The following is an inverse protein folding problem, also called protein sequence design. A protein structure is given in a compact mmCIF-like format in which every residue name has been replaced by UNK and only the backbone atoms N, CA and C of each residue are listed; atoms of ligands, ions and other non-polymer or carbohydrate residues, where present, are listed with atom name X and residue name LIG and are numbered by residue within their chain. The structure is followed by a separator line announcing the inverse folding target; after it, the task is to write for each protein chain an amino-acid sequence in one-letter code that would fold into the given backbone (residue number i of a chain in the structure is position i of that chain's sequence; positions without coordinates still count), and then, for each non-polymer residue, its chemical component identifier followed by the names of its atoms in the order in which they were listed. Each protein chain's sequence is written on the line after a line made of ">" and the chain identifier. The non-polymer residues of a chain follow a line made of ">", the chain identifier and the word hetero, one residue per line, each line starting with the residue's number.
data_IF_411287901498
#
_entry.id   IF_411287901498
#
_cell.length_a   1.000
_cell.length_b   1.000
_cell.length_c   1.000
_cell.angle_alpha   90.00
_cell.angle_beta   90.00
_cell.angle_gamma   90.00
#
_symmetry.space_group_name_H-M   'P 1'
#
loop_
_entity.id
_entity.type
_entity.pdbx_description
1 polymer ?
#
# COMPACT_ATOMS: atom_id res chain seq x y z
N UNK A 1 6.30 -2.64 8.84
CA UNK A 1 6.19 -1.68 7.99
C UNK A 1 7.44 -0.76 8.22
N UNK A 2 8.28 -0.01 7.31
CA UNK A 2 9.00 0.52 7.13
C UNK A 2 9.05 2.45 7.04
N UNK A 3 9.57 2.77 8.19
CA UNK A 3 9.29 4.57 8.20
C UNK A 3 8.52 5.11 7.02
N UNK A 4 9.61 4.38 5.76
CA UNK A 4 9.27 5.06 4.47
C UNK A 4 7.73 4.13 3.89
N UNK A 5 6.94 2.90 4.18
CA UNK A 5 6.12 2.70 3.69
C UNK A 5 4.87 3.40 4.46
N UNK A 6 4.92 3.56 5.99
CA UNK A 6 4.15 4.18 6.91
C UNK A 6 4.22 6.24 6.15
N UNK A 7 4.97 6.22 5.53
CA UNK A 7 4.96 7.68 4.83
C UNK A 7 4.57 7.85 3.62
N UNK A 8 4.49 6.81 2.71
CA UNK A 8 3.79 6.33 1.13
C UNK A 8 2.22 5.98 1.36
N UNK A 9 1.95 5.23 2.29
CA UNK A 9 1.07 4.91 2.76
C UNK A 9 -0.09 6.50 3.59
N UNK A 10 0.63 6.93 4.09
CA UNK A 10 0.24 8.42 4.74
C UNK A 10 0.01 9.42 3.97
N UNK A 11 1.05 9.52 2.77
CA UNK A 11 0.99 10.63 1.97
C UNK A 11 -0.16 10.67 1.29
N UNK A 12 -0.38 8.96 0.47
CA UNK A 12 -1.21 8.69 -0.31
C UNK A 12 -2.72 8.85 0.11
N UNK A 13 -2.99 8.25 1.23
CA UNK A 13 -4.47 8.50 2.05
C UNK A 13 -4.62 9.41 1.94
N UNK A 14 -3.98 10.63 2.19
CA UNK A 14 -4.10 12.17 2.45
C UNK A 14 -4.75 12.48 1.01
N UNK A 15 -3.96 12.31 0.17
CA UNK A 15 -4.43 12.81 -1.59
C UNK A 15 -5.88 12.35 -1.58
N UNK A 16 -6.32 11.02 -1.17
CA UNK A 16 -7.56 10.01 -1.33
C UNK A 16 -8.19 11.03 -0.78
N UNK A 17 -8.40 11.27 0.18
CA UNK A 17 -9.33 12.04 1.26
C UNK A 17 -9.52 13.57 0.46
N UNK A 18 -8.41 13.80 0.12
CA UNK A 18 -8.44 15.56 -0.15
C UNK A 18 -8.71 15.58 -1.67
N UNK A 19 -9.41 14.38 -2.22
CA UNK A 19 -9.14 14.63 -3.90
C UNK A 19 -11.11 14.52 -3.75
N UNK A 20 -11.77 14.71 -4.71
CA UNK A 20 -13.00 14.32 -5.09
C UNK A 20 -13.22 14.58 -6.32
N UNK A 21 -14.04 12.93 -6.88
CA UNK A 21 -13.94 12.30 -8.10
C UNK A 21 -15.82 13.41 -8.31
N UNK A 22 -16.22 13.91 -9.35
CA UNK A 22 -17.39 14.83 -9.54
C UNK A 22 -18.25 13.74 -9.99
N UNK A 23 -17.93 12.99 -11.47
CA UNK A 23 -18.38 11.84 -12.02
C UNK A 23 -17.59 10.53 -12.14
N UNK A 24 -18.55 9.32 -11.87
CA UNK A 24 -17.70 7.93 -11.88
C UNK A 24 -18.03 7.46 -13.10
N UNK A 25 -17.79 7.21 -14.07
CA UNK A 25 -17.73 6.17 -15.19
C UNK A 25 -18.21 4.78 -14.67
N UNK A 26 -19.79 4.73 -15.04
CA UNK A 26 -20.69 3.54 -14.59
C UNK A 26 -19.72 2.29 -15.24
N UNK A 27 -19.11 2.38 -16.14
CA UNK A 27 -18.58 1.12 -16.86
C UNK A 27 -17.63 0.55 -16.43
N UNK A 28 -16.90 1.40 -15.09
CA UNK A 28 -15.55 1.52 -14.81
C UNK A 28 -16.21 0.80 -13.60
N UNK A 29 -16.89 1.32 -12.77
CA UNK A 29 -17.42 0.92 -11.51
C UNK A 29 -18.23 -0.70 -11.74
N UNK A 30 -19.18 -1.18 -13.47
CA UNK A 30 -19.74 -2.09 -13.07
C UNK A 30 -18.60 -3.06 -13.49
N UNK A 31 -17.71 -2.74 -13.90
CA UNK A 31 -16.14 -3.75 -14.32
C UNK A 31 -15.83 -3.92 -13.26
N UNK A 32 -15.41 -2.93 -12.00
CA UNK A 32 -14.71 -3.31 -10.80
C UNK A 32 -16.07 -4.28 -10.17
N UNK A 33 -17.09 -3.66 -9.91
CA UNK A 33 -17.92 -4.66 -9.05
C UNK A 33 -17.58 -6.14 -9.54
N UNK A 34 -18.05 -6.57 -10.74
CA UNK A 34 -17.72 -8.09 -11.62
C UNK A 34 -16.63 -8.29 -11.36
N UNK A 35 -15.49 -7.47 -11.27
CA UNK A 35 -13.94 -8.63 -10.96
C UNK A 35 -14.08 -8.87 -9.28
N UNK A 36 -14.38 -8.11 -8.55
CA UNK A 36 -14.90 -8.10 -7.43
C UNK A 36 -15.58 -9.56 -7.02
N UNK A 37 -16.69 -9.45 -7.39
CA UNK A 37 -17.60 -10.56 -7.21
C UNK A 37 -16.53 -12.03 -7.78
N UNK A 38 -16.20 -11.89 -8.81
CA UNK A 38 -15.36 -12.89 -9.11
C UNK A 38 -14.20 -13.55 -8.25
N UNK A 39 -13.26 -11.99 -7.25
CA UNK A 39 -12.02 -12.81 -6.85
C UNK A 39 -12.79 -13.85 -5.89
N UNK A 40 -14.66 -12.85 -5.25
CA UNK A 40 -14.74 -13.32 -4.07
C UNK A 40 -15.30 -14.76 -4.43
N UNK A 41 -15.92 -14.95 -5.44
CA UNK A 41 -16.03 -16.38 -6.21
C UNK A 41 -14.68 -17.43 -5.70
N UNK A 42 -14.24 -17.15 -6.77
CA UNK A 42 -12.83 -17.66 -6.11
C UNK A 42 -12.82 -18.52 -4.59
N UNK A 43 -12.69 -17.33 -3.64
CA UNK A 43 -12.55 -17.85 -2.20
C UNK A 43 -13.32 -18.41 -2.11
N UNK A 44 -14.37 -18.46 -2.30
CA UNK A 44 -15.94 -19.41 -2.17
C UNK A 44 -15.61 -20.53 -2.45
N UNK A 45 -15.18 -21.16 -3.76
CA UNK A 45 -14.61 -22.10 -4.36
C UNK A 45 -13.58 -23.26 -3.67
N UNK A 46 -12.55 -22.13 -2.85
CA UNK A 46 -11.55 -22.58 -1.85
C UNK A 46 -12.04 -22.95 -0.73
N UNK A 47 -12.98 -22.72 -0.48
CA UNK A 47 -13.71 -23.33 0.81
C UNK A 47 -14.94 -24.22 0.37
N UNK A 48 -15.16 -24.91 -1.07
CA UNK A 48 -16.21 -25.64 -1.24
C UNK A 48 -17.66 -25.52 -1.18
N UNK A 49 -17.71 -23.76 -0.98
CA UNK A 49 -18.86 -23.34 -0.79
C UNK A 49 -18.90 -22.15 -2.47
N UNK A 50 -20.55 -21.91 -2.77
CA UNK A 50 -21.49 -21.17 -3.55
C UNK A 50 -20.78 -19.61 -2.62
N UNK A 51 -20.83 -18.86 -3.60
CA UNK A 51 -20.78 -16.91 -2.95
C UNK A 51 -21.95 -17.28 -2.18
N UNK A 52 -23.10 -17.07 -2.65
CA UNK A 52 -24.19 -16.99 -1.26
C UNK A 52 -24.21 -18.10 -0.23
N UNK A 53 -23.60 -19.02 0.05
CA UNK A 53 -23.27 -20.00 1.12
C UNK A 53 -22.02 -19.21 1.73
N UNK A 54 -20.91 -18.72 1.31
CA UNK A 54 -19.87 -18.07 1.69
C UNK A 54 -20.31 -16.87 2.18
N UNK A 55 -20.96 -15.62 2.04
CA UNK A 55 -21.35 -14.85 2.30
C UNK A 55 -22.09 -14.86 3.56
N UNK A 56 -23.28 -15.98 3.48
CA UNK A 56 -24.27 -16.37 4.48
C UNK A 56 -23.33 -16.37 5.96
N UNK A 57 -22.08 -17.68 5.88
CA UNK A 57 -21.52 -18.18 6.47
C UNK A 57 -20.63 -16.97 7.51
N UNK A 58 -20.51 -16.09 6.52
CA UNK A 58 -20.08 -15.03 7.35
C UNK A 58 -21.03 -13.85 7.98
N UNK A 59 -22.33 -14.37 7.60
CA UNK A 59 -23.40 -13.63 8.82
C UNK A 59 -23.80 -12.01 7.37
N UNK A 60 -23.46 -12.40 6.05
CA UNK A 60 -23.36 -11.22 5.66
C UNK A 60 -24.42 -11.39 4.37
N UNK A 61 -25.90 -10.44 4.96
CA UNK A 61 -26.69 -10.51 3.60
C UNK A 61 -26.65 -10.23 2.34
N UNK A 62 -27.32 -10.84 1.44
CA UNK A 62 -26.94 -10.66 0.10
C UNK A 62 -27.37 -8.89 -0.40
N UNK A 63 -27.98 -8.18 0.18
CA UNK A 63 -28.37 -6.62 0.29
C UNK A 63 -26.54 -5.72 0.51
N UNK A 64 -26.37 -6.88 1.65
CA UNK A 64 -24.77 -6.07 2.28
C UNK A 64 -23.48 -6.47 1.37
N UNK A 65 -23.51 -7.56 0.92
CA UNK A 65 -22.79 -8.20 -0.25
C UNK A 65 -23.07 -6.65 -1.29
N UNK A 66 -23.53 -6.93 -1.95
CA UNK A 66 -23.85 -5.83 -3.00
C UNK A 66 -23.75 -4.93 -2.68
N UNK A 67 -23.68 -4.25 -1.76
CA UNK A 67 -23.34 -2.64 -1.13
C UNK A 67 -21.74 -2.79 -0.93
N UNK A 68 -21.11 -3.78 -0.24
CA UNK A 68 -20.03 -3.63 -0.48
C UNK A 68 -18.99 -3.60 -1.44
N UNK A 69 -19.81 -4.54 -2.57
CA UNK A 69 -19.32 -4.80 -3.55
C UNK A 69 -18.95 -3.05 -4.38
N UNK A 70 -20.07 -2.49 -4.32
CA UNK A 70 -20.43 -1.04 -4.97
C UNK A 70 -19.30 -0.55 -4.31
N UNK A 71 -19.64 -0.19 -3.01
CA UNK A 71 -18.51 0.54 -2.22
C UNK A 71 -17.24 0.22 -2.33
N UNK A 72 -16.20 -1.13 -2.59
CA UNK A 72 -15.09 -1.45 -3.23
C UNK A 72 -14.63 -0.84 -4.66
N UNK A 73 -15.93 -0.99 -5.38
CA UNK A 73 -15.77 -0.90 -6.84
C UNK A 73 -15.58 0.99 -6.92
N UNK A 74 -16.41 1.91 -6.21
CA UNK A 74 -16.72 3.52 -6.11
C UNK A 74 -14.99 3.67 -6.03
N UNK A 75 -14.36 2.71 -4.58
CA UNK A 75 -13.16 3.43 -3.92
C UNK A 75 -11.75 2.74 -5.22
N UNK A 76 -11.80 1.96 -5.34
CA UNK A 76 -11.15 1.59 -6.47
C UNK A 76 -11.21 2.13 -8.20
N UNK A 77 -11.94 2.73 -8.26
CA UNK A 77 -12.45 4.07 -9.36
C UNK A 77 -12.01 4.86 -9.00
N UNK A 78 -11.99 5.37 -7.96
CA UNK A 78 -11.83 7.06 -7.27
C UNK A 78 -10.27 6.83 -7.34
N UNK A 79 -9.58 5.73 -6.87
CA UNK A 79 -8.46 5.58 -6.95
C UNK A 79 -7.39 5.71 -8.24
N UNK A 80 -7.93 5.08 -9.47
CA UNK A 80 -7.60 5.26 -10.73
C UNK A 80 -7.74 6.46 -11.13
N UNK A 81 -9.43 7.23 -11.24
CA UNK A 81 -9.17 8.68 -12.14
C UNK A 81 -8.02 9.59 -11.19
N UNK A 82 -7.90 9.54 -9.87
CA UNK A 82 -6.79 10.60 -9.34
C UNK A 82 -5.61 9.61 -9.60
N UNK A 83 -4.96 9.07 -9.82
CA UNK A 83 -3.82 8.47 -9.99
C UNK A 83 -3.81 9.05 -11.90
N UNK A 84 -4.80 8.76 -12.79
CA UNK A 84 -4.82 9.03 -13.95
C UNK A 84 -4.59 10.64 -14.06
N UNK A 85 -5.52 11.34 -13.51
CA UNK A 85 -5.56 12.93 -12.92
C UNK A 85 -4.26 13.10 -12.47
N UNK A 86 -3.06 12.84 -11.73
CA UNK A 86 -2.13 13.30 -11.47
C UNK A 86 -0.83 13.18 -12.82
N UNK A 87 -1.12 11.75 -13.36
CA UNK A 87 -0.14 11.38 -14.46
C UNK A 87 -0.70 12.25 -15.73
N UNK A 88 -1.90 12.94 -15.80
CA UNK A 88 -2.19 13.49 -16.91
C UNK A 88 -1.32 15.14 -16.49
N UNK A 89 -1.71 15.64 -15.24
CA UNK A 89 -1.69 16.87 -14.64
C UNK A 89 0.04 17.22 -14.31
N UNK A 90 0.95 15.95 -14.15
CA UNK A 90 2.55 16.12 -14.25
C UNK A 90 3.28 15.45 -15.42
N UNK A 91 2.58 15.31 -16.47
CA UNK A 91 2.59 14.72 -17.52
C UNK A 91 3.80 13.49 -17.10
N UNK A 92 3.62 12.57 -16.30
CA UNK A 92 3.89 11.40 -15.99
C UNK A 92 3.45 10.33 -16.99
N UNK A 93 4.10 9.25 -17.57
CA UNK A 93 3.97 8.18 -18.90
C UNK A 93 4.62 6.86 -17.81
N UNK A 94 3.84 5.85 -18.48
CA UNK A 94 4.12 4.61 -17.85
C UNK A 94 5.28 3.78 -18.90
N UNK A 95 5.53 4.79 -20.28
CA UNK A 95 6.86 4.59 -21.05
C UNK A 95 7.46 5.23 -20.51
N UNK A 96 7.54 5.58 -19.12
CA UNK A 96 8.78 6.52 -19.03
C UNK A 96 10.18 5.82 -18.46
N UNK A 97 11.08 6.17 -17.76
CA UNK A 97 12.13 5.25 -17.72
C UNK A 97 11.81 5.30 -16.04
N UNK A 98 11.24 6.22 -15.25
CA UNK A 98 10.53 5.52 -13.96
C UNK A 98 9.97 4.67 -13.81
N UNK A 99 8.97 4.49 -14.45
CA UNK A 99 7.99 4.02 -14.74
C UNK A 99 8.37 2.08 -15.37
N UNK A 100 9.05 1.81 -15.86
CA UNK A 100 9.90 1.25 -16.59
C UNK A 100 11.02 0.39 -15.60
N UNK A 101 11.29 0.79 -14.44
CA UNK A 101 11.97 0.68 -13.54
C UNK A 101 11.33 0.07 -12.49
N UNK A 102 9.92 0.74 -12.14
CA UNK A 102 9.03 0.13 -11.41
C UNK A 102 8.11 -0.85 -11.89
N UNK A 103 8.35 -1.11 -12.95
CA UNK A 103 7.55 -2.54 -13.83
C UNK A 103 8.86 -3.61 -13.40
N UNK A 104 9.76 -3.43 -13.46
CA UNK A 104 10.86 -4.40 -12.83
C UNK A 104 10.45 -4.50 -11.53
N UNK A 105 10.56 -3.99 -10.95
CA UNK A 105 10.56 -4.04 -8.95
C UNK A 105 8.86 -4.43 -9.07
N UNK A 106 7.86 -4.29 -9.74
CA UNK A 106 6.57 -5.36 -10.00
C UNK A 106 6.61 -6.84 -10.04
N UNK A 107 7.58 -6.56 -11.01
CA UNK A 107 7.89 -8.33 -11.15
C UNK A 107 9.06 -8.96 -10.68
N UNK A 108 9.50 -8.34 -9.97
CA UNK A 108 10.78 -9.25 -8.53
C UNK A 108 9.43 -9.22 -7.28
N UNK A 109 8.51 -8.25 -6.90
CA UNK A 109 7.98 -8.61 -5.97
C UNK A 109 6.72 -9.75 -6.13
N UNK A 110 6.01 -9.61 -7.12
CA UNK A 110 5.13 -10.45 -7.90
C UNK A 110 6.02 -12.19 -7.84
N UNK A 111 7.25 -12.41 -7.90
CA UNK A 111 7.64 -13.63 -8.07
C UNK A 111 7.67 -14.20 -9.54
N UNK A 112 7.21 -13.38 -10.21
CA UNK A 112 7.08 -13.52 -12.24
C UNK A 112 8.30 -13.77 -12.61
N UNK A 113 8.72 -14.02 -13.76
CA UNK A 113 10.20 -13.78 -14.49
C UNK A 113 10.01 -12.81 -15.38
N UNK A 114 8.72 -12.28 -16.12
CA UNK A 114 8.90 -10.97 -16.87
C UNK A 114 7.94 -10.23 -16.86
N UNK A 115 7.48 -9.18 -17.42
CA UNK A 115 6.32 -8.17 -17.70
C UNK A 115 5.57 -9.05 -18.21
N UNK A 116 6.11 -9.64 -19.55
CA UNK A 116 4.93 -10.46 -20.39
C UNK A 116 4.03 -11.77 -19.25
N UNK A 117 4.67 -12.14 -18.22
CA UNK A 117 4.38 -13.11 -17.58
C UNK A 117 2.98 -12.93 -16.54
N UNK A 118 3.14 -11.23 -15.95
CA UNK A 118 2.77 -10.67 -15.52
C UNK A 118 1.03 -10.45 -16.18
N UNK A 119 1.73 -9.69 -16.98
CA UNK A 119 0.42 -9.48 -18.40
C UNK A 119 -0.36 -10.67 -18.55
N UNK A 120 0.16 -11.68 -18.79
CA UNK A 120 -0.77 -13.07 -19.45
C UNK A 120 -0.83 -13.60 -18.15
N UNK A 121 -0.53 -13.39 -16.22
CA UNK A 121 -1.58 -13.51 -15.45
C UNK A 121 -2.47 -12.65 -14.86
N UNK A 122 -2.33 -11.67 -15.26
CA UNK A 122 -3.12 -10.40 -14.34
C UNK A 122 -4.06 -9.76 -15.08
N UNK A 123 -3.48 -9.56 -16.55
CA UNK A 123 -3.77 -8.75 -17.48
C UNK A 123 -3.19 -7.43 -17.22
N UNK A 124 -3.32 -6.55 -18.66
CA UNK A 124 -2.78 -5.55 -18.91
C UNK A 124 -3.04 -4.33 -17.89
N UNK A 125 -4.32 -3.96 -17.77
CA UNK A 125 -4.90 -3.20 -17.24
C UNK A 125 -4.61 -3.10 -15.67
N UNK A 126 -4.33 -3.99 -15.31
CA UNK A 126 -3.81 -4.84 -13.51
C UNK A 126 -2.23 -3.95 -13.94
N UNK A 127 -1.35 -4.08 -14.37
CA UNK A 127 -0.17 -3.85 -14.83
C UNK A 127 -0.03 -2.45 -14.78
N UNK A 128 -1.23 -1.24 -15.83
CA UNK A 128 -1.06 -0.52 -16.01
C UNK A 128 -1.51 0.45 -14.61
N UNK A 129 -2.49 -0.31 -14.48
CA UNK A 129 -2.73 0.33 -12.86
C UNK A 129 -1.73 0.12 -11.73
N UNK A 130 -1.35 -0.87 -11.66
CA UNK A 130 -0.49 -0.79 -10.43
C UNK A 130 0.83 -0.01 -10.77
N UNK A 131 1.81 0.11 -11.52
CA UNK A 131 3.10 1.03 -12.45
C UNK A 131 2.34 2.07 -12.33
N UNK A 132 0.80 2.71 -12.50
CA UNK A 132 0.82 4.26 -12.17
C UNK A 132 -0.04 4.63 -10.83
N UNK A 133 -0.19 3.94 -10.23
CA UNK A 133 -0.21 3.91 -8.57
C UNK A 133 1.31 3.93 -8.08
N UNK A 134 1.68 3.17 -8.12
CA UNK A 134 3.36 3.19 -7.68
C UNK A 134 4.26 4.36 -8.33
N UNK A 135 4.44 5.07 -9.35
CA UNK A 135 4.74 5.93 -10.20
C UNK A 135 4.10 6.95 -9.49
N UNK A 136 3.10 7.58 -9.60
CA UNK A 136 2.65 8.59 -8.66
C UNK A 136 2.46 8.27 -7.40
N UNK A 137 3.01 7.56 -6.20
CA UNK A 137 3.21 6.99 -5.07
C UNK A 137 4.70 8.12 -5.19
N UNK A 138 5.50 7.70 -5.71
CA UNK A 138 6.83 7.73 -5.72
C UNK A 138 7.10 9.56 -5.80
N UNK A 139 6.30 9.91 -7.30
CA UNK A 139 6.20 11.48 -7.16
C UNK A 139 5.74 12.26 -6.42
N UNK A 140 4.45 11.88 -5.49
CA UNK A 140 3.93 12.70 -4.68
C UNK A 140 5.20 12.57 -3.55
N UNK A 141 5.68 11.33 -2.90
CA UNK A 141 7.05 11.55 -1.67
C UNK A 141 8.42 12.21 -2.08
N UNK A 142 8.75 12.29 -3.60
CA UNK A 142 9.37 13.32 -4.25
C UNK A 142 8.90 14.62 -3.80
N UNK A 143 7.93 14.95 -3.91
CA UNK A 143 7.47 16.46 -3.71
C UNK A 143 6.70 16.96 -2.38
N UNK A 144 6.23 15.88 -1.36
CA UNK A 144 5.81 15.99 -0.25
C UNK A 144 7.33 16.37 0.42
N UNK A 145 6.56 17.62 1.60
CA UNK A 145 7.41 18.16 2.82
C UNK A 145 6.95 16.97 3.85
N UNK A 146 7.73 16.84 4.76
CA UNK A 146 7.20 16.16 5.75
C UNK A 146 8.00 16.89 7.29
N UNK A 147 6.71 17.42 7.58
CA UNK A 147 6.63 17.68 9.13
C UNK A 147 6.84 16.06 10.11
N UNK A 148 7.88 16.39 10.82
CA UNK A 148 7.55 15.37 12.64
C UNK A 148 7.18 16.03 13.44
N UNK A 149 5.72 15.06 13.62
CA UNK A 149 4.94 15.81 14.53
C UNK A 149 4.98 15.11 15.84
N UNK A 150 5.58 15.82 16.50
CA UNK A 150 6.39 14.82 18.51
C UNK A 150 5.22 15.19 18.94
N UNK A 151 4.48 13.61 19.04
CA UNK A 151 4.01 13.08 20.07
C UNK A 151 3.85 13.15 21.43
N UNK A 152 4.82 14.56 21.99
CA UNK A 152 4.37 15.35 23.20
C UNK A 152 4.28 16.47 22.96
N UNK A 153 2.42 16.75 23.17
CA UNK A 153 1.94 18.16 23.29
C UNK A 153 2.77 19.47 23.69
N UNK A 154 3.59 19.75 22.69
CA UNK A 154 4.27 21.07 22.99
C UNK A 154 4.17 21.79 21.32
N UNK A 155 3.69 22.54 20.93
CA UNK A 155 3.20 23.02 19.83
C UNK A 155 4.30 24.24 20.16
N UNK A 156 5.79 24.00 19.56
CA UNK A 156 6.19 24.90 19.39
C UNK A 156 5.79 26.04 18.41
N UNK A 157 5.30 26.92 18.48
CA UNK A 157 5.16 28.27 18.15
C UNK A 157 5.91 28.68 16.87
N UNK A 158 5.48 28.63 16.01
CA UNK A 158 6.24 29.87 14.50
C UNK A 158 6.92 30.82 14.98
N UNK A 159 7.91 31.63 15.52
CA UNK A 159 8.39 32.72 15.28
C UNK A 159 9.25 33.13 14.52
N UNK A 160 9.22 32.90 13.27
CA UNK A 160 10.30 33.85 12.10
C UNK A 160 10.07 35.46 12.81
N UNK A 161 11.23 36.02 13.17
CA UNK A 161 11.72 36.90 12.77
C UNK A 161 13.04 37.40 14.49
N UNK A 162 13.78 37.99 13.25
CA UNK A 162 14.85 38.80 13.96
C UNK A 162 16.02 38.60 14.55
N UNK A 163 17.30 38.48 14.02
CA UNK A 163 18.69 39.69 14.07
C UNK A 163 19.24 39.04 14.94
N UNK A 164 20.37 38.79 15.25
CA UNK A 164 21.92 39.81 15.15
C UNK A 164 21.92 39.78 16.26
N UNK A 165 23.71 39.02 17.29
CA UNK A 165 24.27 39.88 18.08
C UNK A 165 24.43 39.57 19.33
N UNK A 166 25.51 38.76 19.55
CA UNK A 166 27.05 39.02 20.44
C UNK A 166 27.24 38.39 21.71
N UNK A 167 28.55 38.00 21.38
CA UNK A 167 29.34 37.75 22.95
C UNK A 167 29.29 36.73 23.35
N UNK A 168 30.09 35.77 23.66
CA UNK A 168 31.27 35.20 24.51
C UNK A 168 31.15 35.19 25.82
N UNK A 169 30.82 34.20 26.43
CA UNK A 169 32.27 33.70 27.85
C UNK A 169 31.53 32.83 28.19
N UNK A 170 32.01 31.59 28.53
CA UNK A 170 33.11 31.17 29.64
C UNK A 170 32.54 30.49 31.13
N UNK A 171 33.10 29.10 31.18
CA UNK A 171 33.44 28.49 32.61
C UNK A 171 32.37 27.15 32.73
N UNK A 172 32.97 26.07 33.08
CA UNK A 172 33.65 25.74 33.99
C UNK A 172 32.39 24.79 34.96
N UNK A 173 32.78 23.42 34.62
CA UNK A 173 32.85 22.09 35.67
C UNK A 173 31.88 21.77 36.57
N UNK A 174 30.98 20.81 36.87
CA UNK A 174 31.64 19.69 37.66
C UNK A 174 31.07 18.11 37.66
N UNK A 175 31.73 17.12 36.80
CA UNK A 175 31.57 15.85 37.88
C UNK A 175 30.78 15.57 38.96
N UNK A 176 30.16 14.31 38.74
CA UNK A 176 30.32 13.32 39.44
C UNK A 176 29.46 11.77 38.82
N UNK A 177 29.23 11.34 38.56
CA UNK A 177 29.26 10.00 39.17
C UNK A 177 28.52 9.23 39.77
N UNK A 178 27.61 7.82 39.99
CA UNK A 178 27.32 6.93 40.35
C UNK A 178 26.26 6.14 39.46
N UNK A 179 26.43 5.10 39.00
CA UNK A 179 26.44 3.72 39.04
C UNK A 179 24.47 3.57 39.92
N UNK A 180 24.18 2.21 39.12
CA UNK A 180 23.75 1.12 39.42
C UNK A 180 22.41 0.74 38.17
N UNK A 181 22.69 -0.72 37.69
CA UNK A 181 22.88 -2.07 38.24
C UNK A 181 21.26 -2.21 37.91
N UNK A 182 21.27 -3.37 37.24
CA UNK A 182 21.05 -4.85 37.15
C UNK A 182 19.58 -5.49 36.64
N UNK A 183 19.47 -6.10 36.19
CA UNK A 183 18.51 -7.16 36.08
C UNK A 183 17.46 -6.76 34.82
N UNK A 184 17.67 -7.74 33.58
CA UNK A 184 17.73 -9.19 33.69
C UNK A 184 16.32 -10.14 33.35
N UNK A 185 16.02 -9.91 31.60
CA UNK A 185 15.58 -11.29 31.19
C UNK A 185 14.63 -10.72 29.85
N UNK A 186 14.97 -11.82 28.95
CA UNK A 186 15.40 -13.41 28.35
C UNK A 186 13.86 -13.57 28.25
N UNK A 187 13.44 -13.66 27.22
CA UNK A 187 12.65 -14.76 26.56
C UNK A 187 12.61 -14.86 25.32
N UNK A 188 13.76 -15.57 24.52
CA UNK A 188 13.79 -16.45 23.66
C UNK A 188 12.39 -17.29 23.21
N UNK A 189 12.26 -17.68 22.04
CA UNK A 189 12.10 -18.82 21.55
C UNK A 189 10.24 -18.86 21.57
N UNK A 190 9.89 -18.49 20.15
CA UNK A 190 8.67 -19.49 19.04
C UNK A 190 9.08 -19.29 17.77
N UNK A 191 10.21 -20.53 17.26
CA UNK A 191 9.75 -21.10 16.45
C UNK A 191 9.03 -21.04 15.02
N UNK A 192 10.39 -21.71 14.29
CA UNK A 192 10.62 -21.81 12.78
C UNK A 192 9.74 -23.59 12.88
N UNK A 193 8.76 -23.04 12.04
CA UNK A 193 8.24 -24.01 11.04
C UNK A 193 7.11 -24.02 10.30
N UNK A 194 7.16 -24.11 9.25
CA UNK A 194 6.12 -24.55 8.10
C UNK A 194 6.90 -24.46 6.20
N UNK A 195 7.68 -25.11 6.61
CA UNK A 195 8.31 -26.01 5.05
C UNK A 195 7.80 -27.31 4.88
N UNK A 196 7.56 -27.76 3.92
CA UNK A 196 7.13 -29.21 3.39
C UNK A 196 5.13 -29.29 3.29
N UNK A 197 4.81 -29.33 1.87
CA UNK A 197 4.26 -30.13 1.24
C UNK A 197 3.76 -29.71 -0.04
N UNK A 198 4.30 -29.70 -0.95
CA UNK A 198 4.04 -29.67 -2.46
C UNK A 198 4.12 -30.85 -3.12
N UNK A 199 3.75 -32.01 -2.85
CA UNK A 199 3.64 -33.41 -3.68
C UNK A 199 3.58 -33.22 -5.07
N UNK A 200 4.91 -33.62 -5.96
CA UNK A 200 4.37 -33.72 -7.38
C UNK A 200 3.47 -35.26 -7.51
N UNK A 201 2.68 -34.89 -8.19
CA UNK A 201 2.19 -36.08 -8.77
C UNK A 201 2.18 -36.35 -10.09
N UNK A 202 3.25 -37.03 -10.64
CA UNK A 202 3.31 -37.66 -12.18
C UNK A 202 2.02 -37.81 -12.61
N UNK A 203 1.58 -37.56 -13.89
CA UNK A 203 1.09 -37.81 -14.72
C UNK A 203 1.34 -38.42 -15.69
N UNK A 204 1.03 -39.87 -15.37
CA UNK A 204 1.29 -41.33 -16.22
C UNK A 204 0.21 -41.41 -17.83
N UNK A 205 1.28 -41.05 -18.79
CA UNK A 205 0.56 -41.52 -20.38
C UNK A 205 0.38 -42.81 -20.42
N UNK A 206 -0.61 -43.13 -20.69
CA UNK A 206 -0.82 -44.47 -21.71
C UNK A 206 -2.58 -44.54 -22.18
N UNK A 207 -2.37 -44.78 -23.49
CA UNK A 207 -3.67 -45.39 -24.65
C UNK A 207 -4.55 -44.64 -24.52
#
# INVERSE_FOLDING_TARGET
>A
ESAQEVLKNTAWSTVLENSEVKEYPQEDVDKAVSEFKKSMEVYAKQADMTLEEFTDSQGISQDDFDEQCQQYAEGKVKQNLIVQGIMDAEGLSLDDKESLQLQDKLVEQMGVSSIAELVGTYGQDYVDESVGLLRVEEFIIKNASVSEKVANGDVLADDADAAAENAEQDSDQNVSDEDTDDSGQDNSDVDENLEEELGTEDVDQSE
#
